data_IF_232732081309
#
_entry.id   IF_232732081309
#
_cell.length_a   1.000
_cell.length_b   1.000
_cell.length_c   1.000
_cell.angle_alpha   90.00
_cell.angle_beta   90.00
_cell.angle_gamma   90.00
#
_symmetry.space_group_name_H-M   'P 1'
#
loop_
_entity.id
_entity.type
_entity.pdbx_description
1 polymer ?
#
# COMPACT_ATOMS: atom_id res chain seq x y z
N UNK A 1 -4.83 -19.32 13.57
CA UNK A 1 -5.00 -19.05 12.38
C UNK A 1 -3.91 -18.63 11.35
N UNK A 2 -3.20 -20.69 11.64
CA UNK A 2 -2.01 -20.61 10.78
C UNK A 2 -2.15 -21.39 9.47
N UNK A 3 -3.29 -21.58 9.19
CA UNK A 3 -3.41 -22.53 7.87
C UNK A 3 -3.91 -21.86 6.50
N UNK A 4 -3.83 -20.44 6.83
CA UNK A 4 -3.96 -19.88 5.77
C UNK A 4 -2.42 -18.87 5.09
N UNK A 5 -1.45 -19.26 5.84
CA UNK A 5 -0.36 -18.21 5.73
C UNK A 5 0.41 -19.46 4.29
N UNK A 6 0.40 -20.21 4.00
CA UNK A 6 1.10 -21.05 3.30
C UNK A 6 0.67 -21.87 2.03
N UNK A 7 -0.55 -21.71 1.88
CA UNK A 7 -1.42 -22.40 0.87
C UNK A 7 -1.84 -21.17 -0.62
N UNK A 8 -1.69 -21.30 -1.87
CA UNK A 8 -1.94 -21.01 -3.05
C UNK A 8 -3.40 -20.87 -2.91
N UNK A 9 -4.70 -20.18 -3.03
CA UNK A 9 -5.90 -20.02 -3.35
C UNK A 9 -6.03 -19.51 -4.95
N UNK A 10 -6.99 -20.18 -5.00
CA UNK A 10 -7.27 -20.01 -6.79
C UNK A 10 -9.11 -19.31 -6.56
N UNK A 11 -8.47 -18.46 -7.84
CA UNK A 11 -9.73 -17.04 -7.51
C UNK A 11 -10.54 -17.24 -9.03
N UNK A 12 -11.34 -17.68 -9.47
CA UNK A 12 -12.35 -17.31 -10.19
C UNK A 12 -13.20 -16.09 -10.28
N UNK A 13 -12.32 -15.35 -10.94
CA UNK A 13 -13.00 -13.98 -11.28
C UNK A 13 -13.82 -13.64 -12.55
N UNK A 14 -15.46 -13.34 -12.22
CA UNK A 14 -16.42 -13.19 -13.18
C UNK A 14 -16.09 -11.24 -14.10
N UNK A 15 -15.80 -11.80 -15.06
CA UNK A 15 -15.87 -10.67 -15.71
C UNK A 15 -16.88 -9.82 -15.63
N UNK A 16 -16.88 -8.32 -14.91
CA UNK A 16 -18.03 -7.22 -15.15
C UNK A 16 -17.54 -5.93 -15.73
N UNK A 17 -18.42 -5.48 -16.44
CA UNK A 17 -17.77 -4.06 -16.81
C UNK A 17 -17.67 -3.03 -15.98
N UNK A 18 -18.06 -3.16 -14.66
CA UNK A 18 -17.99 -2.10 -13.56
C UNK A 18 -16.63 -1.33 -13.53
N UNK A 19 -16.24 -0.40 -13.79
CA UNK A 19 -14.92 0.12 -13.62
C UNK A 19 -14.95 1.07 -12.25
N UNK A 20 -15.86 1.42 -11.74
CA UNK A 20 -16.39 2.31 -10.77
C UNK A 20 -15.94 2.23 -9.31
N UNK A 21 -14.75 2.95 -8.64
CA UNK A 21 -13.50 2.65 -7.62
C UNK A 21 -15.05 2.37 -6.83
N UNK A 22 -15.07 1.21 -5.92
CA UNK A 22 -16.14 0.62 -5.03
C UNK A 22 -15.85 2.00 -3.64
N UNK A 23 -14.01 2.73 -3.50
CA UNK A 23 -14.07 2.90 -2.25
C UNK A 23 -12.69 3.78 -3.03
N UNK A 24 -12.64 5.51 -2.51
CA UNK A 24 -11.40 5.84 -2.76
C UNK A 24 -11.48 6.74 -1.94
N UNK A 25 -10.70 6.51 -0.65
CA UNK A 25 -10.96 6.90 0.78
C UNK A 25 -9.54 8.02 0.91
N UNK A 26 -8.77 8.32 -0.47
CA UNK A 26 -7.33 8.23 -0.21
C UNK A 26 -6.40 8.02 0.24
N UNK A 27 -6.67 7.21 1.17
CA UNK A 27 -5.88 6.23 1.96
C UNK A 27 -4.83 5.71 0.60
N UNK A 28 -3.05 5.93 1.22
CA UNK A 28 -2.07 5.02 -0.06
C UNK A 28 -1.98 3.86 0.49
N UNK A 29 -2.59 3.64 1.75
CA UNK A 29 -2.43 2.08 2.43
C UNK A 29 -2.94 0.57 1.63
N UNK A 30 -2.40 -0.08 0.95
CA UNK A 30 -3.01 -1.26 0.44
C UNK A 30 -4.03 -1.71 1.09
N UNK A 31 -5.25 -1.96 0.49
CA UNK A 31 -6.01 -3.28 0.97
C UNK A 31 -6.21 -4.40 0.40
N UNK A 32 -7.00 -5.11 1.17
CA UNK A 32 -6.82 -6.58 0.30
C UNK A 32 -8.08 -6.59 -0.83
N UNK A 33 -7.43 -6.97 -2.00
CA UNK A 33 -8.56 -6.91 -2.87
C UNK A 33 -9.32 -8.50 -2.63
N UNK A 34 -8.90 -9.12 -1.93
CA UNK A 34 -10.17 -9.90 -1.72
C UNK A 34 -11.64 -9.70 -0.72
N UNK A 35 -11.31 -8.68 -0.35
CA UNK A 35 -12.35 -7.89 0.76
C UNK A 35 -12.98 -7.04 -0.39
N UNK A 36 -12.51 -6.69 -1.34
CA UNK A 36 -13.26 -6.02 -2.48
C UNK A 36 -14.81 -6.36 -2.93
N UNK A 37 -15.35 -5.15 -3.12
CA UNK A 37 -17.10 -5.65 -3.66
C UNK A 37 -17.17 -5.84 -4.98
N UNK A 38 -16.10 -5.72 -5.80
CA UNK A 38 -16.23 -5.80 -7.35
C UNK A 38 -14.62 -6.32 -7.71
N UNK A 39 -14.30 -7.65 -7.05
CA UNK A 39 -12.97 -8.56 -8.14
C UNK A 39 -12.94 -7.88 -9.53
N UNK A 40 -13.46 -7.97 -10.22
CA UNK A 40 -13.15 -7.45 -11.50
C UNK A 40 -12.64 -6.60 -11.86
N UNK A 41 -12.80 -5.34 -10.26
CA UNK A 41 -12.29 -4.32 -10.88
C UNK A 41 -10.84 -3.93 -10.51
N UNK A 42 -11.28 -4.77 -8.95
CA UNK A 42 -9.66 -4.45 -7.93
C UNK A 42 -8.14 -5.52 -8.98
N UNK A 43 -8.55 -6.87 -9.45
CA UNK A 43 -7.77 -7.34 -10.22
C UNK A 43 -7.54 -7.35 -11.91
N UNK A 44 -8.31 -5.80 -12.45
CA UNK A 44 -7.92 -5.69 -13.64
C UNK A 44 -7.94 -6.52 -14.47
N UNK A 45 -9.83 -7.15 -14.45
CA UNK A 45 -10.29 -8.12 -15.08
C UNK A 45 -10.63 -7.59 -16.81
N UNK A 46 -10.07 -8.32 -17.77
CA UNK A 46 -10.42 -7.01 -18.75
C UNK A 46 -11.25 -8.50 -19.80
N UNK A 47 -11.36 -10.09 -19.47
CA UNK A 47 -11.62 -10.41 -20.64
C UNK A 47 -11.98 -11.81 -19.63
N UNK A 48 -13.04 -12.49 -19.89
CA UNK A 48 -13.71 -14.20 -19.29
C UNK A 48 -13.12 -15.14 -20.35
N UNK A 49 -12.89 -16.00 -20.07
CA UNK A 49 -12.39 -16.32 -18.38
C UNK A 49 -11.19 -15.97 -17.92
N UNK A 50 -11.16 -14.98 -17.07
CA UNK A 50 -9.96 -15.27 -15.80
C UNK A 50 -9.85 -15.91 -14.75
N UNK A 51 -8.64 -16.40 -14.41
CA UNK A 51 -8.27 -17.42 -13.41
C UNK A 51 -6.73 -16.62 -12.96
N UNK A 52 -7.31 -16.50 -11.44
CA UNK A 52 -5.78 -16.08 -10.67
C UNK A 52 -5.38 -17.30 -9.61
N UNK A 53 -4.31 -17.09 -9.29
CA UNK A 53 -3.17 -17.97 -8.35
C UNK A 53 -3.17 -16.63 -7.26
N UNK A 54 -3.80 -16.84 -6.16
CA UNK A 54 -3.20 -16.03 -4.93
C UNK A 54 -2.19 -16.23 -4.19
N UNK A 55 -1.84 -16.01 -3.37
CA UNK A 55 -2.28 -15.80 -1.38
C UNK A 55 -3.11 -15.89 -0.80
N UNK A 56 -3.58 -16.38 0.29
CA UNK A 56 -4.96 -16.25 1.10
C UNK A 56 -4.83 -14.75 1.62
N UNK A 57 -4.18 -13.40 1.36
CA UNK A 57 -4.28 -12.33 1.62
C UNK A 57 -5.16 -11.97 -0.10
N UNK A 58 -5.50 -12.68 -1.12
CA UNK A 58 -5.61 -11.79 -2.42
C UNK A 58 -4.88 -11.46 -3.37
N UNK A 59 -3.50 -11.44 -2.69
CA UNK A 59 -2.04 -11.06 -3.41
C UNK A 59 -2.35 -11.87 -5.08
N UNK A 60 -1.92 -11.09 -5.77
CA UNK A 60 -2.19 -11.52 -7.41
C UNK A 60 -0.66 -12.58 -7.59
N UNK A 61 -0.35 -13.68 -8.04
CA UNK A 61 1.23 -13.81 -8.38
C UNK A 61 0.98 -14.73 -10.21
N UNK A 62 -0.17 -15.13 -10.00
CA UNK A 62 0.10 -15.71 -11.75
C UNK A 62 -1.63 -15.50 -12.18
N UNK A 63 -1.73 -14.93 -13.22
CA UNK A 63 -2.78 -15.04 -13.85
C UNK A 63 -2.88 -16.24 -15.57
N UNK A 64 -4.29 -16.47 -15.44
CA UNK A 64 -4.21 -16.93 -16.71
C UNK A 64 -5.59 -16.76 -17.36
N UNK A 65 -5.65 -16.13 -18.64
CA UNK A 65 -6.70 -15.69 -19.86
C UNK A 65 -7.76 -16.88 -20.29
N UNK A 66 -7.15 -18.06 -19.90
CA UNK A 66 -7.63 -19.09 -20.55
C UNK A 66 -7.85 -20.29 -19.49
N UNK A 67 -8.69 -21.02 -19.85
CA UNK A 67 -8.36 -22.71 -18.44
C UNK A 67 -6.98 -23.09 -18.97
N UNK A 68 -6.44 -22.93 -17.78
CA UNK A 68 -4.96 -24.14 -17.44
C UNK A 68 -5.24 -25.19 -17.36
N UNK A 69 -4.71 -26.18 -18.02
CA UNK A 69 -4.54 -27.32 -17.76
C UNK A 69 -4.17 -27.52 -16.18
N UNK A 70 -3.91 -28.87 -15.76
CA UNK A 70 -3.64 -29.06 -14.65
C UNK A 70 -2.66 -28.91 -14.02
N UNK A 71 -1.35 -29.79 -14.86
CA UNK A 71 0.06 -29.65 -14.61
C UNK A 71 0.60 -28.36 -14.50
N UNK A 72 0.35 -27.14 -15.70
CA UNK A 72 0.62 -25.61 -15.43
C UNK A 72 0.13 -24.88 -14.27
N UNK A 73 -1.64 -25.59 -13.95
CA UNK A 73 -2.11 -25.05 -12.62
C UNK A 73 -1.16 -25.57 -11.99
N UNK A 74 -0.80 -26.37 -10.94
CA UNK A 74 -0.07 -27.10 -10.19
C UNK A 74 1.38 -26.47 -10.05
N UNK A 75 2.26 -26.20 -11.16
CA UNK A 75 3.65 -25.44 -10.92
C UNK A 75 3.37 -24.24 -10.71
N UNK A 76 2.30 -23.24 -10.83
CA UNK A 76 1.77 -22.04 -10.49
C UNK A 76 1.92 -22.11 -8.71
N UNK A 77 0.44 -22.76 -8.37
CA UNK A 77 0.62 -23.10 -7.42
C UNK A 77 1.58 -23.25 -6.21
N UNK A 78 2.61 -24.46 -6.96
CA UNK A 78 4.28 -24.68 -6.18
C UNK A 78 4.64 -23.33 -5.97
N UNK A 79 4.58 -22.28 -7.10
CA UNK A 79 5.69 -21.31 -7.17
C UNK A 79 5.19 -19.70 -6.57
N UNK A 80 4.11 -19.68 -6.05
CA UNK A 80 3.56 -19.00 -4.88
C UNK A 80 4.19 -18.63 -3.47
N UNK A 81 4.66 -19.53 -2.85
CA UNK A 81 5.36 -19.29 -1.75
C UNK A 81 6.70 -18.86 -2.05
N UNK A 82 7.79 -19.22 -3.03
CA UNK A 82 8.48 -18.52 -3.42
C UNK A 82 8.51 -17.17 -4.13
N UNK A 83 7.38 -16.90 -5.09
CA UNK A 83 7.36 -15.90 -5.38
C UNK A 83 7.01 -14.62 -3.88
N UNK A 84 6.37 -15.30 -3.28
CA UNK A 84 5.98 -14.60 -2.06
C UNK A 84 6.97 -13.96 -1.28
N UNK A 85 7.60 -15.02 -1.03
CA UNK A 85 9.12 -14.66 -0.68
C UNK A 85 9.98 -14.05 -1.05
N UNK A 86 10.10 -13.46 -2.79
CA UNK A 86 10.91 -12.81 -3.85
C UNK A 86 10.51 -11.32 -2.88
N UNK A 87 8.92 -11.25 -3.09
CA UNK A 87 8.29 -10.00 -2.61
C UNK A 87 8.70 -9.54 -1.63
N UNK A 88 8.44 -10.36 -0.76
CA UNK A 88 8.83 -10.38 0.92
C UNK A 88 10.14 -9.50 1.00
N UNK A 89 11.18 -10.37 0.41
CA UNK A 89 12.42 -9.88 0.45
C UNK A 89 12.97 -8.13 -0.27
N UNK A 90 12.04 -7.96 -1.61
CA UNK A 90 11.73 -6.82 -2.60
C UNK A 90 11.47 -5.80 -0.92
N UNK A 91 10.00 -5.75 -1.02
CA UNK A 91 9.39 -5.31 0.38
C UNK A 91 10.92 -4.56 1.41
N UNK A 92 11.05 -5.31 1.80
CA UNK A 92 11.64 -5.30 3.11
C UNK A 92 13.54 -4.39 2.65
N UNK A 93 13.50 -4.54 1.53
CA UNK A 93 14.91 -3.44 1.45
C UNK A 93 14.12 -1.93 1.20
N UNK A 94 13.00 -1.99 0.95
CA UNK A 94 12.51 -0.87 0.48
C UNK A 94 12.23 -0.13 2.45
N UNK A 95 11.49 -1.08 2.93
CA UNK A 95 11.63 -0.87 4.62
C UNK A 95 12.73 -0.82 5.11
N UNK A 96 14.02 -0.86 4.80
CA UNK A 96 15.00 -0.82 5.68
C UNK A 96 15.57 0.19 5.14
N UNK A 97 15.59 0.73 3.98
CA UNK A 97 16.23 1.97 3.44
C UNK A 97 15.18 2.87 4.29
N UNK A 98 13.69 3.13 4.37
CA UNK A 98 13.09 4.19 5.03
C UNK A 98 13.08 3.96 6.20
N UNK A 99 13.58 2.81 6.97
CA UNK A 99 13.53 2.98 8.41
C UNK A 99 15.13 3.41 8.59
N UNK A 100 16.24 3.32 7.78
CA UNK A 100 17.28 4.31 8.16
C UNK A 100 17.20 5.69 7.49
N UNK A 101 16.87 5.57 6.85
CA UNK A 101 16.08 7.92 6.63
C UNK A 101 15.52 8.17 7.72
N UNK A 102 14.68 7.18 8.44
CA UNK A 102 13.61 7.68 9.48
C UNK A 102 14.50 8.28 10.65
N UNK A 103 15.61 7.04 10.94
CA UNK A 103 16.84 7.54 12.16
C UNK A 103 17.57 8.69 11.46
N UNK A 104 17.84 8.70 10.46
CA UNK A 104 18.50 10.11 10.10
C UNK A 104 17.77 11.02 9.81
N UNK A 105 16.11 11.58 10.76
CA UNK A 105 15.53 12.30 10.50
C UNK A 105 14.94 13.01 9.07
N UNK A 106 15.38 12.09 8.12
CA UNK A 106 14.99 12.44 6.87
C UNK A 106 13.18 11.85 6.26
N UNK A 107 12.42 12.49 6.67
CA UNK A 107 11.35 12.07 6.95
C UNK A 107 10.59 11.86 5.67
N UNK A 108 11.25 12.96 4.61
CA UNK A 108 10.31 12.54 3.15
C UNK A 108 10.73 11.47 2.50
N UNK A 109 12.40 11.09 2.75
CA UNK A 109 12.96 9.79 2.06
C UNK A 109 12.62 8.26 2.27
N UNK A 110 12.15 8.77 3.52
CA UNK A 110 11.55 7.83 4.44
C UNK A 110 10.23 7.48 4.21
N UNK A 111 9.18 7.95 3.97
CA UNK A 111 8.03 8.14 3.43
C UNK A 111 8.06 7.60 1.81
N UNK A 112 8.66 8.16 0.75
CA UNK A 112 9.00 7.89 -0.18
C UNK A 112 9.53 6.15 -0.73
N UNK A 113 10.03 5.83 0.51
CA UNK A 113 10.45 4.21 0.41
C UNK A 113 9.35 3.80 0.75
N UNK A 114 8.82 4.01 1.53
CA UNK A 114 7.16 3.51 2.07
C UNK A 114 5.98 3.31 1.18
N UNK A 115 6.22 4.74 0.83
CA UNK A 115 4.84 4.83 -0.77
C UNK A 115 4.62 3.76 -1.90
N UNK A 116 6.39 4.12 -2.24
CA UNK A 116 6.84 2.92 -3.23
C UNK A 116 6.65 1.37 -2.94
N UNK A 117 6.36 0.63 -2.04
CA UNK A 117 6.16 -0.35 -0.94
C UNK A 117 4.51 -0.08 -1.14
N UNK A 118 3.35 0.96 -0.57
CA UNK A 118 2.25 0.46 -1.20
C UNK A 118 1.70 0.88 -2.37
N UNK A 119 2.71 1.35 -3.48
CA UNK A 119 2.24 0.74 -4.81
C UNK A 119 2.31 -0.45 -5.58
N UNK A 120 3.38 -1.07 -4.74
CA UNK A 120 2.86 -2.27 -5.16
C UNK A 120 1.81 -3.16 -5.02
N UNK A 121 0.70 -2.33 -3.87
CA UNK A 121 -0.69 -2.78 -3.80
C UNK A 121 -0.84 -4.34 -2.92
N UNK A 122 0.22 -5.00 -2.73
CA UNK A 122 0.06 -5.84 -1.84
C UNK A 122 0.44 -6.08 -0.75
N UNK A 123 -0.33 -7.07 0.31
CA UNK A 123 -0.93 -6.89 1.63
C UNK A 123 -0.65 -7.98 2.54
N UNK A 124 -0.82 -8.06 3.50
CA UNK A 124 -0.68 -9.35 4.78
C UNK A 124 0.76 -10.64 4.78
N UNK A 125 2.02 -9.37 3.99
CA UNK A 125 3.34 -9.85 3.87
C UNK A 125 4.43 -8.93 4.81
N UNK A 126 5.16 -9.84 5.90
CA UNK A 126 5.70 -9.46 7.05
C UNK A 126 5.96 -7.85 6.96
N UNK A 127 7.02 -7.71 5.35
CA UNK A 127 7.61 -6.22 5.62
C UNK A 127 6.48 -5.21 5.19
N UNK A 128 5.51 -5.21 4.29
CA UNK A 128 4.73 -4.50 4.16
C UNK A 128 3.84 -3.86 4.98
N UNK A 129 3.58 -5.03 6.54
CA UNK A 129 3.05 -4.76 7.82
C UNK A 129 3.66 -3.92 8.45
N UNK A 130 4.75 -4.42 8.57
CA UNK A 130 5.91 -3.49 8.91
C UNK A 130 6.49 -1.93 8.43
N UNK A 131 5.96 -2.06 7.00
CA UNK A 131 6.11 -0.24 6.71
C UNK A 131 4.68 0.32 6.91
N UNK A 132 3.48 -0.55 6.62
CA UNK A 132 2.58 0.48 7.32
C UNK A 132 2.74 0.92 8.58
N UNK A 133 2.83 -0.31 9.71
CA UNK A 133 3.20 0.50 11.08
C UNK A 133 3.96 1.76 11.22
N UNK A 134 5.40 1.95 10.39
CA UNK A 134 6.55 2.74 10.60
C UNK A 134 5.62 4.00 9.87
N UNK A 135 4.90 3.70 8.55
CA UNK A 135 4.16 5.17 8.00
C UNK A 135 3.79 5.91 8.74
N UNK A 136 2.01 4.74 9.48
CA UNK A 136 1.20 5.66 10.72
C UNK A 136 2.25 6.50 11.87
N UNK A 137 3.24 5.65 12.37
CA UNK A 137 4.21 6.45 13.22
C UNK A 137 4.78 7.75 12.52
N UNK A 138 5.19 7.61 11.43
CA UNK A 138 5.61 8.87 10.75
C UNK A 138 4.23 9.74 10.93
N UNK A 139 3.19 9.49 10.07
CA UNK A 139 2.31 10.41 10.20
C UNK A 139 1.64 11.07 11.29
N UNK A 140 1.86 10.25 12.22
CA UNK A 140 1.18 10.61 13.93
C UNK A 140 1.89 12.03 14.46
N UNK A 141 3.78 11.34 14.13
CA UNK A 141 4.89 12.54 14.32
C UNK A 141 4.56 13.64 13.90
N UNK A 142 4.25 13.69 12.59
CA UNK A 142 3.83 14.39 11.56
C UNK A 142 2.92 15.74 12.03
N UNK A 143 1.63 14.92 12.08
CA UNK A 143 0.56 15.37 12.79
C UNK A 143 0.62 16.24 14.34
N UNK A 144 1.16 15.64 15.13
CA UNK A 144 2.10 16.18 16.70
C UNK A 144 2.88 17.57 15.91
N UNK A 145 3.85 17.65 14.88
CA UNK A 145 4.17 18.92 14.73
C UNK A 145 3.58 19.71 13.98
N UNK A 146 2.32 19.48 13.11
CA UNK A 146 1.57 20.33 13.01
C UNK A 146 0.52 21.19 13.61
N UNK A 147 0.47 20.40 14.70
CA UNK A 147 -0.19 20.66 15.63
C UNK A 147 -0.04 22.03 16.71
N UNK A 148 1.56 21.38 16.53
CA UNK A 148 2.35 22.48 17.39
C UNK A 148 2.81 23.79 16.99
N UNK A 149 3.50 23.71 15.42
CA UNK A 149 3.25 24.56 14.97
C UNK A 149 2.60 25.20 14.87
N UNK A 150 1.38 25.29 14.34
CA UNK A 150 -0.15 26.22 14.79
C UNK A 150 -0.45 26.49 15.89
N UNK A 151 -0.09 25.87 16.70
CA UNK A 151 -0.43 26.54 18.64
C UNK A 151 1.02 27.64 18.65
N UNK A 152 2.39 27.33 18.59
CA UNK A 152 2.90 27.91 18.77
C UNK A 152 2.90 29.59 17.99
N UNK A 153 2.26 29.38 16.31
CA UNK A 153 1.86 30.25 15.68
C UNK A 153 3.70 31.34 15.44
N UNK A 154 2.86 32.59 15.03
CA UNK A 154 3.92 33.30 15.02
C UNK A 154 4.59 34.19 13.33
N UNK A 155 5.25 34.60 12.78
CA UNK A 155 5.73 35.05 11.62
C UNK A 155 6.34 33.54 10.50
N UNK A 156 6.84 32.98 11.11
CA UNK A 156 7.63 31.50 10.42
C UNK A 156 6.71 30.72 10.52
N UNK A 157 5.16 30.75 10.64
CA UNK A 157 4.47 29.97 10.61
C UNK A 157 4.04 28.93 9.23
N UNK A 158 4.00 29.94 8.65
CA UNK A 158 3.83 29.81 6.75
C UNK A 158 5.00 29.21 6.24
N UNK A 159 6.38 29.17 6.87
CA UNK A 159 7.13 28.53 6.55
C UNK A 159 7.58 27.36 7.19
N UNK A 160 7.13 26.89 7.99
CA UNK A 160 7.22 25.82 8.78
C UNK A 160 5.75 25.25 7.85
N UNK A 161 4.85 25.49 7.74
CA UNK A 161 3.87 24.58 7.39
C UNK A 161 4.51 24.42 5.99
N UNK A 162 4.91 24.81 4.91
CA UNK A 162 5.45 24.72 3.68
C UNK A 162 6.32 23.94 3.93
N UNK A 163 7.26 23.35 4.75
CA UNK A 163 8.09 22.69 4.71
C UNK A 163 7.64 21.34 5.09
N UNK A 164 6.83 21.49 5.92
CA UNK A 164 5.73 19.96 6.36
C UNK A 164 5.19 19.90 5.32
N UNK A 165 4.43 20.58 4.36
CA UNK A 165 3.99 20.38 2.91
C UNK A 165 4.94 19.42 2.15
N UNK A 166 6.10 19.89 1.90
CA UNK A 166 7.05 19.09 1.07
C UNK A 166 7.30 18.38 1.70
N UNK A 167 7.20 17.23 3.12
CA UNK A 167 7.44 16.00 3.33
C UNK A 167 6.36 15.27 3.16
N UNK A 168 5.05 15.75 3.38
CA UNK A 168 4.08 14.87 3.59
C UNK A 168 3.15 15.02 2.16
N UNK A 169 3.54 15.99 1.28
CA UNK A 169 2.82 16.04 0.06
C UNK A 169 1.95 14.67 -0.69
N UNK A 170 2.37 13.56 -0.44
CA UNK A 170 1.89 12.13 -1.14
C UNK A 170 1.33 11.64 0.13
N UNK A 171 0.66 11.81 1.12
CA UNK A 171 0.18 11.45 2.05
C UNK A 171 -1.54 12.11 2.43
N UNK A 172 -2.38 11.48 3.09
CA UNK A 172 -3.20 12.22 3.65
C UNK A 172 -2.95 13.53 4.58
N UNK A 173 -1.92 13.56 5.37
CA UNK A 173 -1.63 14.49 6.25
C UNK A 173 -1.69 15.83 5.71
N UNK A 174 -1.32 16.03 4.25
CA UNK A 174 -1.00 16.91 3.01
C UNK A 174 -2.60 17.88 3.16
N UNK A 175 -3.58 17.07 3.44
CA UNK A 175 -5.10 17.65 3.47
C UNK A 175 -4.86 18.60 4.75
N UNK A 176 -4.57 18.25 5.55
CA UNK A 176 -4.53 19.42 7.31
C UNK A 176 -3.29 20.29 6.94
N UNK A 177 -2.38 19.93 6.64
CA UNK A 177 -1.47 20.77 6.24
C UNK A 177 -1.52 21.86 5.53
N UNK A 178 -2.87 21.45 4.45
CA UNK A 178 -3.24 22.39 3.73
C UNK A 178 -4.63 23.57 4.15
N UNK A 179 -5.09 22.59 4.77
CA UNK A 179 -6.02 23.64 5.68
C UNK A 179 -5.81 24.77 6.83
N UNK A 180 -4.20 24.21 7.27
CA UNK A 180 -3.61 24.71 8.09
C UNK A 180 -3.03 26.22 7.48
N UNK A 181 -2.76 25.91 6.09
CA UNK A 181 -2.51 26.70 5.69
C UNK A 181 -2.96 28.11 5.38
N UNK A 182 -4.22 27.43 4.76
CA UNK A 182 -5.19 28.32 4.38
C UNK A 182 -5.81 29.08 5.75
N UNK A 183 -5.63 28.49 7.10
CA UNK A 183 -6.27 29.11 7.95
C UNK A 183 -5.40 30.39 8.45
N UNK A 184 -4.23 30.25 8.10
CA UNK A 184 -3.10 31.31 8.32
C UNK A 184 -2.62 32.51 7.71
N UNK A 185 -3.37 32.44 6.66
CA UNK A 185 -3.70 33.53 5.94
C UNK A 185 -4.72 34.64 6.88
#
# INVERSE_FOLDING_TARGET
MKLAKEKAVFLRVAYTSDREPSWNDGSMVPTSKILGKNPSRDYDIKSYPTMLVTDAYGNEYFRFTAKPDAASLGKKIDAVAEQAKKTNEKLQKSLDASKKSFESKDRAKALKGLLENFRTGVVGLDAQEASIKLYHEIIDAGRKELDAAVAEGGKDLQKKLKELKGIYKDTELNKDIDAAIKGAK
#
